data_IF_482290442202
#
_entry.id   IF_482290442202
#
_cell.length_a   1.000
_cell.length_b   1.000
_cell.length_c   1.000
_cell.angle_alpha   90.00
_cell.angle_beta   90.00
_cell.angle_gamma   90.00
#
_symmetry.space_group_name_H-M   'P 1'
#
loop_
_entity.id
_entity.type
_entity.pdbx_description
1 polymer ?
#
# COMPACT_ATOMS: atom_id res chain seq x y z
N UNK A 1 25.36 29.29 77.26
CA UNK A 1 25.41 30.78 77.09
C UNK A 1 24.90 30.68 75.16
N UNK A 2 23.72 31.72 75.29
CA UNK A 2 23.20 31.55 73.59
C UNK A 2 23.86 32.83 72.73
N UNK A 3 23.46 32.46 71.49
CA UNK A 3 23.09 33.51 70.58
C UNK A 3 23.33 32.92 69.38
N UNK A 4 22.06 32.82 68.33
CA UNK A 4 21.48 33.99 67.78
C UNK A 4 21.56 34.53 66.32
N UNK A 5 21.07 34.46 65.75
CA UNK A 5 20.86 35.23 64.23
C UNK A 5 21.84 35.13 63.39
N UNK A 6 21.45 34.72 61.99
CA UNK A 6 20.26 35.26 61.56
C UNK A 6 20.17 34.77 59.82
N UNK A 7 18.61 35.02 59.94
CA UNK A 7 18.36 34.91 58.30
C UNK A 7 19.42 35.49 57.04
N UNK A 8 19.30 34.58 56.23
CA UNK A 8 19.36 34.72 54.91
C UNK A 8 18.65 33.70 53.90
N UNK A 9 17.60 34.03 53.20
CA UNK A 9 16.85 33.16 52.50
C UNK A 9 17.06 34.04 50.91
N UNK A 10 17.61 32.85 50.47
CA UNK A 10 17.95 32.62 48.82
C UNK A 10 17.06 32.41 48.26
N UNK A 11 16.13 33.12 47.77
CA UNK A 11 14.89 32.18 46.90
C UNK A 11 15.47 32.26 45.38
N UNK A 12 15.84 30.90 45.13
CA UNK A 12 15.70 30.33 43.88
C UNK A 12 14.80 30.09 43.14
N UNK A 13 14.40 31.07 42.48
CA UNK A 13 13.18 30.50 41.53
C UNK A 13 13.16 29.45 40.90
N UNK A 14 13.04 28.41 40.42
CA UNK A 14 13.23 27.64 39.22
C UNK A 14 11.95 27.96 38.22
N UNK A 15 12.76 28.43 36.91
CA UNK A 15 11.57 27.99 35.97
C UNK A 15 11.05 27.08 35.66
N UNK A 16 9.21 27.27 36.34
CA UNK A 16 8.81 26.21 35.28
C UNK A 16 8.69 25.75 33.88
N UNK A 17 9.27 24.65 33.73
CA UNK A 17 9.41 24.51 32.41
C UNK A 17 9.85 22.68 32.22
N UNK A 18 8.29 22.19 31.83
CA UNK A 18 7.88 21.08 31.51
C UNK A 18 6.45 20.62 32.23
N UNK A 19 5.54 20.36 31.23
CA UNK A 19 4.44 19.25 30.96
C UNK A 19 3.77 19.60 30.06
N UNK A 20 4.42 19.87 28.44
CA UNK A 20 3.17 19.95 27.91
C UNK A 20 4.27 19.60 26.59
N UNK A 21 4.64 18.53 26.71
CA UNK A 21 4.73 17.75 25.27
C UNK A 21 4.65 16.28 25.44
N UNK A 22 3.16 15.96 26.13
CA UNK A 22 2.97 14.48 26.51
C UNK A 22 1.70 14.32 25.54
N UNK A 23 1.19 15.49 25.35
CA UNK A 23 -0.15 15.28 24.37
C UNK A 23 0.40 15.06 22.95
N UNK A 24 1.33 15.19 22.29
CA UNK A 24 1.49 14.74 21.06
C UNK A 24 1.97 13.37 20.56
N UNK A 25 2.24 12.97 21.41
CA UNK A 25 2.74 11.10 21.70
C UNK A 25 1.67 10.24 21.49
N UNK A 26 0.39 11.18 22.07
CA UNK A 26 -0.83 10.39 22.10
C UNK A 26 -1.87 10.08 21.31
N UNK A 27 -1.73 11.60 20.67
CA UNK A 27 -2.78 11.93 19.41
C UNK A 27 -2.01 11.32 17.96
N UNK A 28 -0.92 10.63 17.70
CA UNK A 28 -0.80 9.90 16.91
C UNK A 28 -1.03 8.43 16.87
N UNK A 29 -1.24 7.72 18.05
CA UNK A 29 -1.62 6.40 18.40
C UNK A 29 -3.09 6.39 18.21
N UNK A 30 -3.54 7.63 18.62
CA UNK A 30 -5.16 7.58 18.59
C UNK A 30 -5.36 7.99 16.89
N UNK A 31 -5.03 9.06 16.35
CA UNK A 31 -4.78 9.10 14.88
C UNK A 31 -4.49 7.15 14.12
N UNK A 32 -4.23 6.47 14.29
CA UNK A 32 -3.46 5.47 13.77
C UNK A 32 -4.55 4.66 14.52
N UNK A 33 -4.95 4.17 15.16
CA UNK A 33 -6.20 3.18 15.87
C UNK A 33 -7.44 3.62 15.11
N UNK A 34 -7.61 5.03 14.81
CA UNK A 34 -8.93 5.78 14.23
C UNK A 34 -9.12 5.41 12.44
N UNK A 35 -7.54 5.43 12.27
CA UNK A 35 -7.52 5.14 10.74
C UNK A 35 -8.09 3.42 10.21
N UNK A 36 -7.85 2.93 10.89
CA UNK A 36 -7.79 1.49 11.30
C UNK A 36 -9.59 1.01 11.06
N UNK A 37 -9.83 1.92 11.48
CA UNK A 37 -11.66 1.40 12.07
C UNK A 37 -12.65 2.74 11.25
N UNK A 38 -12.17 3.11 10.06
CA UNK A 38 -13.14 4.09 9.14
C UNK A 38 -14.14 2.87 8.73
N UNK A 39 -15.40 2.98 8.28
CA UNK A 39 -16.09 2.37 7.54
C UNK A 39 -15.93 3.05 6.29
N UNK A 40 -15.63 2.99 5.37
CA UNK A 40 -15.17 3.53 4.44
C UNK A 40 -13.90 4.42 3.88
N UNK A 41 -12.95 4.04 4.13
CA UNK A 41 -11.31 4.28 3.56
C UNK A 41 -12.24 4.00 1.98
N UNK A 42 -12.11 4.42 1.00
CA UNK A 42 -11.91 3.66 -0.48
C UNK A 42 -10.51 2.98 -0.03
N UNK A 43 -10.45 1.70 -0.29
CA UNK A 43 -9.51 1.06 -0.50
C UNK A 43 -8.99 1.91 -2.11
N UNK A 44 -7.85 2.38 -2.25
CA UNK A 44 -8.04 2.89 -3.08
C UNK A 44 -7.56 1.70 -4.31
N UNK A 45 -8.60 1.74 -4.97
CA UNK A 45 -9.39 0.92 -6.13
C UNK A 45 -8.36 1.20 -7.29
N UNK A 46 -7.05 0.84 -6.95
CA UNK A 46 -5.54 0.84 -7.59
C UNK A 46 -6.82 0.55 -9.31
N UNK A 47 -6.98 1.72 -9.79
CA UNK A 47 -7.38 2.13 -11.30
C UNK A 47 -6.86 0.86 -11.72
N UNK A 48 -7.90 -0.23 -11.97
CA UNK A 48 -7.46 -1.50 -12.83
C UNK A 48 -7.33 -0.15 -14.43
N UNK A 49 -6.46 -0.42 -14.77
CA UNK A 49 -5.72 0.73 -15.85
C UNK A 49 -5.84 -0.32 -16.90
N UNK A 50 -6.94 0.22 -17.69
CA UNK A 50 -7.01 -0.40 -19.02
C UNK A 50 -5.91 -0.52 -19.77
N UNK A 51 -5.02 -1.62 -20.39
CA UNK A 51 -3.71 -1.48 -20.98
C UNK A 51 -4.29 -2.33 -22.51
N UNK A 52 -3.38 -0.98 -23.37
CA UNK A 52 -3.64 -1.82 -25.27
C UNK A 52 -2.92 -3.17 -25.08
N UNK A 53 -2.97 -4.07 -25.71
CA UNK A 53 -2.68 -5.19 -26.19
C UNK A 53 -0.53 -5.11 -26.32
N UNK A 54 -0.52 -4.27 -27.18
CA UNK A 54 0.57 -3.85 -27.62
C UNK A 54 1.65 -3.73 -26.70
N UNK A 55 0.93 -2.79 -25.70
CA UNK A 55 2.05 -2.16 -24.06
C UNK A 55 2.00 -3.61 -23.29
N UNK A 56 1.90 -4.89 -23.31
CA UNK A 56 1.86 -5.93 -22.32
C UNK A 56 3.10 -6.17 -22.74
N UNK A 57 3.99 -6.35 -23.92
CA UNK A 57 5.56 -6.45 -23.51
C UNK A 57 6.55 -5.90 -22.47
N UNK A 58 5.74 -4.31 -22.66
CA UNK A 58 6.52 -3.46 -21.28
C UNK A 58 6.19 -4.11 -19.75
N UNK A 59 5.18 -4.82 -20.44
CA UNK A 59 4.32 -5.47 -18.55
C UNK A 59 4.71 -6.61 -18.07
N UNK A 60 5.90 -7.07 -18.94
CA UNK A 60 6.73 -8.18 -18.31
C UNK A 60 7.12 -8.37 -16.70
N UNK A 61 6.78 -9.41 -16.23
CA UNK A 61 7.11 -9.41 -14.74
C UNK A 61 5.82 -8.86 -14.09
N UNK A 62 4.61 -8.41 -14.37
CA UNK A 62 3.59 -7.55 -13.93
C UNK A 62 2.00 -8.57 -14.12
N UNK A 63 1.38 -8.33 -12.71
CA UNK A 63 0.30 -9.47 -13.20
C UNK A 63 -0.69 -8.80 -13.66
N UNK A 64 -1.20 -9.48 -14.42
CA UNK A 64 -2.65 -9.00 -15.12
C UNK A 64 -3.77 -9.75 -15.33
N UNK A 65 -4.78 -9.32 -15.57
CA UNK A 65 -6.10 -10.00 -15.50
C UNK A 65 -6.63 -9.77 -17.16
N UNK A 66 -6.28 -10.75 -18.17
CA UNK A 66 -7.16 -10.43 -19.13
C UNK A 66 -8.58 -11.12 -19.51
N UNK A 67 -9.68 -10.51 -19.84
CA UNK A 67 -10.65 -11.26 -20.66
C UNK A 67 -10.60 -11.00 -22.13
N UNK A 68 -10.81 -12.73 -22.30
CA UNK A 68 -11.09 -13.53 -23.28
C UNK A 68 -12.18 -13.41 -24.43
N UNK A 69 -11.97 -13.65 -25.60
CA UNK A 69 -13.38 -13.55 -26.22
C UNK A 69 -14.68 -14.81 -26.29
N UNK A 70 -14.30 -15.73 -25.66
CA UNK A 70 -15.60 -16.47 -24.94
C UNK A 70 -15.62 -16.06 -23.64
N UNK A 71 -15.75 -14.28 -23.18
CA UNK A 71 -15.82 -13.93 -21.77
C UNK A 71 -15.32 -14.88 -20.66
N UNK A 72 -14.48 -15.63 -20.97
CA UNK A 72 -13.30 -16.20 -19.63
C UNK A 72 -12.88 -15.21 -19.01
N UNK A 73 -12.23 -15.21 -17.75
CA UNK A 73 -10.99 -14.70 -17.48
C UNK A 73 -10.17 -15.18 -17.44
N UNK A 74 -8.58 -14.77 -17.58
CA UNK A 74 -7.22 -14.94 -17.57
C UNK A 74 -6.16 -14.21 -16.86
N UNK A 75 -6.17 -14.66 -14.67
CA UNK A 75 -5.72 -13.40 -14.03
C UNK A 75 -3.70 -14.74 -14.19
N UNK A 76 -2.98 -13.30 -14.10
CA UNK A 76 -1.45 -14.30 -14.26
C UNK A 76 -0.30 -13.25 -14.45
N UNK A 77 1.10 -13.76 -14.50
CA UNK A 77 1.84 -12.89 -14.30
C UNK A 77 2.49 -12.98 -16.01
N UNK A 78 2.25 -11.87 -16.45
CA UNK A 78 3.30 -12.04 -17.92
C UNK A 78 4.51 -12.00 -18.03
N UNK A 79 4.94 -13.32 -18.61
CA UNK A 79 6.22 -13.67 -18.91
C UNK A 79 6.62 -12.86 -20.33
N UNK A 80 5.85 -12.81 -21.49
CA UNK A 80 6.13 -12.39 -22.66
C UNK A 80 5.15 -12.04 -23.28
N UNK A 81 5.34 -11.32 -24.34
CA UNK A 81 4.18 -10.90 -25.16
C UNK A 81 4.99 -10.07 -26.40
N UNK A 82 4.06 -10.44 -27.21
CA UNK A 82 4.42 -10.03 -28.87
C UNK A 82 3.96 -9.68 -29.56
N UNK A 83 3.37 -9.01 -31.02
CA UNK A 83 2.38 -8.60 -31.28
C UNK A 83 1.25 -9.52 -31.58
N UNK A 84 1.71 -10.58 -31.62
CA UNK A 84 0.27 -11.50 -31.66
C UNK A 84 -0.09 -12.72 -30.65
N UNK A 85 0.51 -12.55 -29.81
CA UNK A 85 0.21 -13.35 -28.80
C UNK A 85 1.16 -12.91 -27.48
N UNK A 86 0.29 -13.23 -25.71
CA UNK A 86 0.64 -13.16 -24.59
C UNK A 86 1.02 -14.30 -24.10
N UNK A 87 2.14 -14.50 -23.34
CA UNK A 87 2.31 -15.81 -22.62
C UNK A 87 2.31 -15.56 -20.72
N UNK A 88 1.54 -15.99 -20.68
CA UNK A 88 1.11 -15.67 -18.83
C UNK A 88 1.43 -17.09 -18.63
N UNK A 89 2.35 -16.59 -16.69
CA UNK A 89 2.26 -17.73 -15.89
C UNK A 89 1.11 -17.68 -14.68
N UNK A 90 0.49 -18.30 -14.83
CA UNK A 90 -0.94 -18.69 -13.80
C UNK A 90 -0.77 -19.46 -12.85
N UNK A 91 -0.88 -19.17 -11.49
CA UNK A 91 -0.58 -19.94 -10.37
C UNK A 91 -2.11 -21.16 -10.24
N UNK A 92 -1.81 -21.99 -9.89
CA UNK A 92 -2.94 -22.82 -9.47
C UNK A 92 -3.10 -23.78 -8.46
N UNK A 93 -3.87 -24.07 -7.89
CA UNK A 93 -4.03 -25.06 -6.53
C UNK A 93 -2.34 -26.07 -6.23
N UNK A 94 -2.14 -26.71 -7.58
CA UNK A 94 -1.38 -27.76 -7.89
C UNK A 94 -0.13 -27.06 -8.45
N UNK A 95 0.38 -26.01 -8.08
CA UNK A 95 1.69 -25.79 -8.88
C UNK A 95 1.58 -23.74 -9.70
N UNK A 96 2.15 -23.89 -11.08
CA UNK A 96 2.15 -23.00 -11.84
C UNK A 96 2.30 -23.65 -13.49
N UNK A 97 1.53 -22.84 -14.31
CA UNK A 97 1.26 -23.46 -15.37
C UNK A 97 1.26 -22.25 -16.18
N UNK A 98 1.96 -22.28 -17.41
CA UNK A 98 2.10 -21.44 -18.43
C UNK A 98 0.89 -21.34 -19.46
N UNK A 99 0.27 -20.40 -20.16
CA UNK A 99 -0.70 -19.88 -20.70
C UNK A 99 -0.60 -19.13 -21.65
N UNK A 100 -0.77 -19.62 -23.17
CA UNK A 100 -0.06 -18.61 -24.36
C UNK A 100 -1.67 -18.18 -24.36
N UNK A 101 -1.96 -16.97 -24.57
CA UNK A 101 -3.31 -16.24 -25.24
C UNK A 101 -2.83 -15.64 -26.53
N UNK A 102 -3.54 -15.89 -28.10
CA UNK A 102 -3.87 -14.92 -28.92
C UNK A 102 -3.86 -13.68 -28.83
N UNK A 103 -3.68 -12.13 -29.45
CA UNK A 103 -4.04 -11.27 -29.78
C UNK A 103 -5.46 -11.16 -29.55
N UNK A 104 -5.98 -11.83 -30.90
CA UNK A 104 -7.37 -11.96 -31.55
C UNK A 104 -8.19 -12.70 -30.48
N UNK A 105 -8.14 -13.65 -29.00
CA UNK A 105 -8.72 -14.11 -28.45
C UNK A 105 -8.71 -12.84 -27.11
N UNK A 106 -7.93 -11.77 -27.18
CA UNK A 106 -8.31 -10.89 -26.16
C UNK A 106 -9.32 -9.89 -26.28
N UNK A 107 -10.05 -9.83 -25.33
CA UNK A 107 -10.57 -8.72 -25.29
C UNK A 107 -10.39 -6.99 -24.56
N UNK A 108 -9.71 -7.50 -23.23
CA UNK A 108 -9.64 -6.24 -22.32
C UNK A 108 -8.26 -6.97 -21.59
N UNK A 109 -6.90 -5.48 -21.01
CA UNK A 109 -6.48 -6.48 -20.24
C UNK A 109 -6.42 -5.69 -19.10
N UNK A 110 -6.26 -5.59 -17.91
CA UNK A 110 -5.92 -4.87 -17.07
C UNK A 110 -4.63 -4.81 -15.89
N UNK A 111 -3.87 -4.42 -15.57
CA UNK A 111 -2.76 -4.43 -14.21
C UNK A 111 -3.85 -4.34 -13.25
N UNK A 112 -3.78 -5.03 -11.84
CA UNK A 112 -3.55 -5.60 -10.67
C UNK A 112 -2.48 -4.37 -10.19
#
# INVERSE_FOLDING_TARGET
MWGRTGMLAVALALPAAGVRAADDDEAWVLRYMGAAMAPGVPVAAERARRVEFPELARLAGRRVRIEVADGSQRAGVVQQADADAVLLRVLRSTGQATVTLARADVRAVRVD
#
